data_IF_204413187633
#
_entry.id   IF_204413187633
#
_cell.length_a   1.000
_cell.length_b   1.000
_cell.length_c   1.000
_cell.angle_alpha   90.00
_cell.angle_beta   90.00
_cell.angle_gamma   90.00
#
_symmetry.space_group_name_H-M   'P 1'
#
loop_
_entity.id
_entity.type
_entity.pdbx_description
1 polymer ?
#
# COMPACT_ATOMS: atom_id res chain seq x y z
N UNK A 1 0.41 19.04 -2.44
CA UNK A 1 -0.12 17.50 -2.99
C UNK A 1 -2.33 17.14 -2.63
N UNK A 2 -2.66 17.24 -3.03
CA UNK A 2 -4.16 16.96 -3.05
C UNK A 2 -4.53 15.49 -3.59
N UNK A 3 -5.54 14.86 -3.31
CA UNK A 3 -5.95 13.41 -3.44
C UNK A 3 -7.65 13.54 -3.53
N UNK A 4 -8.00 12.92 -4.30
CA UNK A 4 -9.01 12.49 -4.69
C UNK A 4 -10.07 11.09 -4.13
N UNK A 5 -10.92 11.01 -3.34
CA UNK A 5 -11.83 10.02 -2.58
C UNK A 5 -12.68 9.52 -4.22
N UNK A 6 -12.19 8.60 -4.62
CA UNK A 6 -13.12 7.72 -6.08
C UNK A 6 -13.35 6.82 -5.36
N UNK A 7 -13.55 6.40 -4.29
CA UNK A 7 -14.67 4.69 -4.08
C UNK A 7 -14.58 5.26 -2.42
N UNK A 8 -15.61 4.31 -1.70
CA UNK A 8 -16.01 4.37 -0.15
C UNK A 8 -16.34 2.42 -0.47
N UNK A 9 -15.11 1.81 0.14
CA UNK A 9 -14.84 0.85 0.43
C UNK A 9 -15.16 -0.26 1.53
N UNK A 10 -16.41 0.19 2.42
CA UNK A 10 -16.42 -0.29 3.68
C UNK A 10 -17.68 -1.71 2.99
N UNK A 11 -18.27 -1.35 1.68
CA UNK A 11 -19.83 -2.23 1.61
C UNK A 11 -19.63 -2.86 0.36
N UNK A 12 -18.07 -2.38 -0.06
CA UNK A 12 -17.99 -2.35 -1.89
C UNK A 12 -17.93 -4.39 -2.14
N UNK A 13 -18.98 -4.69 -2.92
CA UNK A 13 -18.17 -6.25 -3.17
C UNK A 13 -16.96 -6.12 -4.25
N UNK A 14 -16.23 -7.60 -3.74
CA UNK A 14 -14.72 -7.61 -3.86
C UNK A 14 -14.24 -7.15 -5.72
N UNK A 15 -15.31 -7.64 -6.74
CA UNK A 15 -15.10 -7.53 -7.88
C UNK A 15 -15.08 -5.94 -8.69
N UNK A 16 -15.91 -5.21 -7.86
CA UNK A 16 -16.31 -3.55 -8.09
C UNK A 16 -14.83 -3.50 -7.27
N UNK A 17 -14.19 -3.71 -6.34
CA UNK A 17 -12.81 -2.60 -6.06
C UNK A 17 -11.68 -3.27 -6.83
N UNK A 18 -11.60 -4.83 -7.51
CA UNK A 18 -10.70 -4.93 -8.15
C UNK A 18 -10.58 -4.12 -9.23
N UNK A 19 -11.76 -3.78 -9.87
CA UNK A 19 -12.16 -3.04 -11.05
C UNK A 19 -11.40 -1.47 -11.03
N UNK A 20 -11.87 -1.01 -9.58
CA UNK A 20 -11.26 0.22 -9.28
C UNK A 20 -9.88 -0.19 -9.49
N UNK A 21 -9.15 -1.09 -9.01
CA UNK A 21 -7.46 -1.11 -8.65
C UNK A 21 -7.10 -1.38 -10.42
N UNK A 22 -7.94 -1.91 -11.28
CA UNK A 22 -7.45 -1.91 -12.65
C UNK A 22 -7.02 -0.38 -13.47
N UNK A 23 -7.85 0.61 -12.17
CA UNK A 23 -7.79 1.61 -12.86
C UNK A 23 -6.48 2.75 -12.64
N UNK A 24 -5.41 1.89 -11.72
CA UNK A 24 -4.34 2.76 -11.57
C UNK A 24 -3.59 1.76 -10.79
N UNK A 25 -2.41 1.94 -10.42
CA UNK A 25 -0.85 1.57 -9.31
C UNK A 25 -1.45 1.65 -8.42
N UNK A 26 -1.66 0.86 -7.34
CA UNK A 26 -1.62 0.95 -5.70
C UNK A 26 -0.34 0.59 -4.86
N UNK A 27 -0.34 1.02 -3.96
CA UNK A 27 0.96 0.99 -3.34
C UNK A 27 1.64 -0.34 -3.06
N UNK A 28 0.76 -1.51 -2.97
CA UNK A 28 1.11 -2.50 -3.42
C UNK A 28 1.96 -3.43 -4.44
N UNK A 29 1.18 -2.77 -5.71
CA UNK A 29 2.24 -3.02 -7.07
C UNK A 29 3.58 -1.95 -7.18
N UNK A 30 4.00 -1.17 -6.76
CA UNK A 30 5.12 -0.02 -6.84
C UNK A 30 6.32 -0.93 -6.34
N UNK A 31 6.69 -2.26 -5.79
CA UNK A 31 7.52 -3.40 -5.38
C UNK A 31 7.18 -4.22 -7.11
N UNK A 32 5.90 -4.21 -7.52
CA UNK A 32 6.20 -4.93 -8.94
C UNK A 32 6.85 -3.84 -10.09
N UNK A 33 6.50 -2.80 -10.12
CA UNK A 33 6.69 -2.21 -10.67
C UNK A 33 8.84 -1.81 -10.78
N UNK A 34 8.90 -1.99 -9.26
CA UNK A 34 10.46 -1.37 -9.25
C UNK A 34 11.12 -3.05 -9.39
N UNK A 35 10.55 -4.04 -10.03
CA UNK A 35 11.33 -5.23 -10.12
C UNK A 35 11.48 -5.93 -8.70
N UNK A 36 11.25 -5.76 -7.61
CA UNK A 36 12.03 -6.31 -6.63
C UNK A 36 10.72 -7.08 -6.01
N UNK A 37 9.35 -7.44 -6.29
CA UNK A 37 8.54 -8.42 -5.65
C UNK A 37 8.82 -9.56 -5.76
N UNK A 38 8.85 -10.50 -4.55
CA UNK A 38 8.88 -11.60 -4.81
C UNK A 38 7.38 -12.70 -5.20
N UNK A 39 6.68 -12.14 -5.48
CA UNK A 39 5.31 -12.51 -5.37
C UNK A 39 4.60 -12.50 -6.84
N UNK A 40 5.18 -11.29 -7.81
CA UNK A 40 4.37 -11.27 -9.32
C UNK A 40 5.39 -10.54 -9.84
N UNK A 41 5.57 -10.51 -11.19
CA UNK A 41 6.38 -9.88 -11.95
C UNK A 41 5.66 -8.55 -12.87
N UNK A 42 6.31 -7.50 -13.32
CA UNK A 42 5.65 -6.34 -13.90
C UNK A 42 4.93 -6.88 -15.55
N UNK A 43 5.36 -8.14 -15.96
CA UNK A 43 4.53 -8.23 -17.07
C UNK A 43 2.96 -9.17 -16.66
N UNK A 44 3.16 -9.97 -15.32
CA UNK A 44 2.03 -10.30 -14.49
C UNK A 44 1.29 -8.91 -14.35
N UNK A 45 1.35 -8.53 -13.89
CA UNK A 45 0.83 -7.19 -13.18
C UNK A 45 0.14 -6.15 -14.23
N UNK A 46 1.07 -6.03 -15.70
CA UNK A 46 0.40 -5.32 -16.85
C UNK A 46 -0.58 -6.26 -17.45
N UNK A 47 -0.51 -7.87 -17.26
CA UNK A 47 -1.99 -8.80 -17.63
C UNK A 47 -2.88 -8.26 -16.77
N UNK A 48 -2.66 -8.16 -15.67
CA UNK A 48 -3.78 -7.83 -14.58
C UNK A 48 -4.37 -6.60 -14.82
N UNK A 49 -3.65 -5.50 -15.00
CA UNK A 49 -3.79 -4.15 -15.55
C UNK A 49 -5.26 -3.91 -16.48
N UNK A 50 -4.67 -4.88 -17.21
CA UNK A 50 -5.00 -4.96 -19.08
C UNK A 50 -5.99 -5.65 -19.11
N UNK A 51 -6.11 -6.10 -18.06
CA UNK A 51 -7.89 -7.50 -18.22
C UNK A 51 -7.26 -8.99 -18.86
N UNK A 52 -6.07 -9.27 -19.09
CA UNK A 52 -5.41 -10.72 -19.82
C UNK A 52 -5.27 -11.30 -18.93
N UNK A 53 -5.10 -11.11 -17.53
CA UNK A 53 -5.50 -12.08 -16.46
C UNK A 53 -6.77 -12.48 -15.92
N UNK A 54 -7.45 -13.54 -15.68
CA UNK A 54 -8.69 -13.96 -14.90
C UNK A 54 -8.23 -13.07 -13.30
N UNK A 55 -8.87 -12.25 -12.76
CA UNK A 55 -9.18 -11.72 -11.75
C UNK A 55 -8.81 -13.10 -10.44
N UNK A 56 -7.73 -12.96 -9.61
CA UNK A 56 -7.33 -14.16 -8.65
C UNK A 56 -8.54 -13.80 -7.25
N UNK A 57 -8.28 -14.60 -6.36
CA UNK A 57 -9.27 -14.92 -5.33
C UNK A 57 -8.37 -14.68 -4.65
N UNK A 58 -8.79 -14.17 -3.19
CA UNK A 58 -7.63 -13.67 -2.09
C UNK A 58 -7.23 -14.98 -1.60
N UNK A 59 -6.49 -15.03 -1.65
CA UNK A 59 -5.62 -15.92 -0.47
C UNK A 59 -5.53 -15.77 0.67
N UNK A 60 -5.59 -17.16 1.54
CA UNK A 60 -5.62 -16.99 3.12
C UNK A 60 -4.74 -16.09 3.69
N UNK A 61 -3.52 -15.71 3.21
CA UNK A 61 -2.76 -14.27 3.76
C UNK A 61 -3.29 -13.22 3.52
N UNK A 62 -3.96 -13.00 2.82
CA UNK A 62 -4.87 -11.51 2.50
C UNK A 62 -6.38 -11.72 3.49
N UNK A 63 -6.66 -12.71 3.81
CA UNK A 63 -7.98 -12.94 4.41
C UNK A 63 -7.38 -12.98 5.35
N UNK A 64 -6.46 -13.48 6.08
CA UNK A 64 -6.16 -12.82 7.77
C UNK A 64 -5.76 -11.65 7.61
N UNK A 65 -4.82 -10.86 6.79
CA UNK A 65 -4.59 -9.90 6.89
C UNK A 65 -5.80 -8.46 7.36
N UNK A 66 -7.28 -9.05 6.82
CA UNK A 66 -7.98 -8.58 6.91
C UNK A 66 -9.05 -8.35 7.80
N UNK A 67 -8.99 -9.63 8.18
CA UNK A 67 -9.20 -10.14 9.55
C UNK A 67 -8.39 -9.39 11.16
N UNK A 68 -7.14 -9.18 11.12
CA UNK A 68 -6.63 -8.98 12.07
C UNK A 68 -6.07 -7.41 11.65
N UNK A 69 -6.22 -7.12 10.68
CA UNK A 69 -6.42 -5.31 10.71
C UNK A 69 -6.48 -4.53 11.77
N UNK A 70 -8.09 -4.79 12.38
CA UNK A 70 -8.35 -4.18 13.01
C UNK A 70 -7.85 -4.44 14.71
N UNK A 71 -7.32 -5.56 14.71
CA UNK A 71 -6.56 -5.99 16.15
C UNK A 71 -5.33 -5.25 16.06
N UNK A 72 -4.22 -5.14 14.77
CA UNK A 72 -3.02 -4.18 14.58
C UNK A 72 -3.61 -2.82 14.76
N UNK A 73 -4.40 -2.39 14.31
CA UNK A 73 -4.44 -0.98 14.56
C UNK A 73 -4.82 -0.59 16.47
N UNK A 74 -5.52 -1.87 16.78
CA UNK A 74 -5.65 -1.00 18.34
C UNK A 74 -4.68 -1.27 19.23
N UNK A 75 -3.56 -2.63 18.71
CA UNK A 75 -2.60 -3.00 19.61
C UNK A 75 -1.69 -1.80 19.39
N UNK A 76 -1.73 -0.95 18.35
CA UNK A 76 -0.76 -0.04 18.13
C UNK A 76 -1.13 1.13 18.91
N UNK A 77 -2.24 1.67 18.52
CA UNK A 77 -3.14 2.53 19.63
C UNK A 77 -2.47 2.46 21.18
N UNK A 78 -3.26 1.13 21.66
CA UNK A 78 -2.67 0.98 22.97
C UNK A 78 -1.01 0.95 23.47
N UNK A 79 -0.28 1.04 22.63
CA UNK A 79 1.13 0.59 23.00
C UNK A 79 1.91 1.98 22.70
N UNK A 80 0.73 3.18 21.80
CA UNK A 80 1.76 4.72 21.44
C UNK A 80 0.94 5.81 22.10
N UNK A 81 -0.40 5.46 22.40
CA UNK A 81 -1.28 6.00 22.53
C UNK A 81 -1.81 6.83 21.71
N UNK A 82 -1.42 7.20 20.07
CA UNK A 82 -1.69 7.44 19.15
C UNK A 82 -3.05 7.23 18.62
N UNK A 83 -4.39 7.69 18.30
CA UNK A 83 -4.91 7.42 17.61
C UNK A 83 -4.77 7.29 16.26
N UNK A 84 -5.87 5.96 15.50
CA UNK A 84 -5.72 5.63 14.41
C UNK A 84 -7.42 5.64 13.73
N UNK A 85 -7.74 6.83 12.53
CA UNK A 85 -8.88 6.55 12.26
C UNK A 85 -8.98 5.31 11.20
N UNK A 86 -9.44 4.74 11.04
CA UNK A 86 -10.10 3.45 10.18
C UNK A 86 -9.95 4.50 8.70
N UNK A 87 -9.47 4.18 7.61
CA UNK A 87 -10.17 4.49 6.09
C UNK A 87 -10.49 3.20 5.68
N UNK A 88 -11.70 3.78 4.64
CA UNK A 88 -12.25 2.60 3.92
C UNK A 88 -12.44 3.24 2.41
N UNK A 89 -11.57 4.18 2.19
CA UNK A 89 -11.64 4.88 0.94
C UNK A 89 -10.45 4.62 0.19
N UNK A 90 -10.33 4.35 -1.74
CA UNK A 90 -9.67 4.48 -2.08
C UNK A 90 -9.29 5.96 -2.44
N UNK A 91 -8.41 6.28 -2.71
CA UNK A 91 -7.84 6.95 -2.91
C UNK A 91 -6.83 7.35 -4.55
N UNK A 92 -7.16 8.85 -4.92
CA UNK A 92 -6.38 8.88 -6.29
C UNK A 92 -5.51 9.97 -6.45
N UNK A 93 -4.22 10.14 -7.02
CA UNK A 93 -3.28 11.49 -6.55
C UNK A 93 -4.04 12.46 -7.84
N UNK A 94 -4.46 13.59 -7.24
CA UNK A 94 -4.55 14.85 -8.35
C UNK A 94 -3.66 15.17 -9.37
N UNK A 95 -2.30 14.89 -8.80
CA UNK A 95 -0.93 15.39 -9.53
C UNK A 95 -0.59 14.28 -10.70
N UNK A 96 -1.12 12.72 -9.83
CA UNK A 96 -0.36 11.13 -10.72
C UNK A 96 -1.70 10.55 -10.96
N UNK A 97 -2.51 11.28 -11.75
CA UNK A 97 -3.86 10.32 -11.84
C UNK A 97 -3.82 8.68 -11.99
N UNK A 98 -2.77 8.05 -12.04
CA UNK A 98 -1.92 6.70 -12.49
C UNK A 98 -2.32 5.99 -10.99
N UNK A 99 -1.82 7.27 -10.29
CA UNK A 99 -1.09 6.51 -8.94
C UNK A 99 -2.61 6.35 -7.67
N UNK A 100 -2.50 5.37 -6.87
CA UNK A 100 -3.92 5.23 -6.09
C UNK A 100 -3.20 4.98 -4.96
N UNK A 101 -4.26 4.92 -3.63
CA UNK A 101 -4.25 4.45 -2.61
C UNK A 101 -5.34 3.90 -1.35
N UNK A 102 -5.01 3.02 -1.16
CA UNK A 102 -6.17 2.40 -0.42
C UNK A 102 -5.31 2.42 1.29
N UNK A 103 -5.52 3.12 2.13
CA UNK A 103 -5.25 3.23 3.80
C UNK A 103 -5.77 2.34 4.38
N UNK A 104 -4.92 1.86 5.71
CA UNK A 104 -5.75 1.02 6.73
C UNK A 104 -6.50 2.11 7.72
N UNK A 105 -5.53 2.81 7.41
CA UNK A 105 -5.92 4.45 8.40
C UNK A 105 -5.37 5.35 8.39
N UNK A 106 -5.67 6.74 9.24
CA UNK A 106 -5.08 7.89 9.35
C UNK A 106 -4.49 8.01 10.59
N UNK A 107 -3.52 8.59 11.12
CA UNK A 107 -3.09 9.22 12.50
C UNK A 107 -2.70 10.37 12.18
N UNK A 108 -1.94 11.15 13.37
CA UNK A 108 -1.70 12.39 13.90
C UNK A 108 -0.32 11.91 14.64
N UNK A 109 0.92 12.32 14.12
CA UNK A 109 2.32 12.38 14.16
C UNK A 109 2.49 13.72 14.99
N UNK A 110 2.94 13.90 16.10
CA UNK A 110 3.21 15.04 17.25
C UNK A 110 3.77 16.02 16.35
N UNK A 111 4.85 15.82 15.50
CA UNK A 111 6.04 16.91 15.16
C UNK A 111 5.65 17.09 13.42
N UNK A 112 5.03 15.47 12.93
CA UNK A 112 4.72 15.74 11.29
C UNK A 112 3.43 15.85 10.75
N UNK A 113 2.18 15.94 11.98
CA UNK A 113 1.04 15.97 11.59
C UNK A 113 0.21 14.75 10.88
N UNK A 114 -0.53 14.91 10.25
CA UNK A 114 -1.26 13.95 9.92
C UNK A 114 -0.49 13.11 9.30
N UNK A 115 -0.41 11.81 9.18
CA UNK A 115 0.19 11.05 8.69
C UNK A 115 -0.30 9.51 8.37
N UNK A 116 0.34 8.93 7.30
CA UNK A 116 -0.32 7.28 7.12
C UNK A 116 -0.85 6.39 8.17
N UNK A 117 -1.57 5.44 8.79
CA UNK A 117 -1.35 4.10 9.38
C UNK A 117 -1.33 2.92 8.56
N UNK A 118 -0.27 2.43 8.42
CA UNK A 118 -1.00 0.56 7.75
C UNK A 118 -0.23 -0.61 8.40
N UNK A 119 -1.38 -1.44 8.02
CA UNK A 119 -1.12 -2.75 9.22
C UNK A 119 -1.05 -3.71 8.09
N UNK A 120 0.22 -4.76 8.82
CA UNK A 120 0.84 -5.87 7.87
C UNK A 120 0.51 -6.80 9.23
N UNK A 121 0.06 -8.07 8.35
CA UNK A 121 0.55 -9.46 9.26
C UNK A 121 1.51 -10.43 8.25
N UNK A 122 2.43 -10.73 9.22
CA UNK A 122 3.55 -11.90 8.48
C UNK A 122 4.04 -12.99 8.95
N UNK A 123 4.88 -13.90 8.36
CA UNK A 123 5.10 -14.91 8.82
C UNK A 123 6.39 -15.23 9.78
N UNK A 124 6.18 -15.87 11.14
CA UNK A 124 7.19 -15.69 11.62
C UNK A 124 8.99 -15.48 11.49
N UNK A 125 9.10 -16.76 9.95
CA UNK A 125 10.34 -16.18 9.36
C UNK A 125 10.64 -14.99 8.76
N UNK A 126 9.91 -14.01 8.43
CA UNK A 126 9.88 -12.51 7.90
C UNK A 126 10.36 -11.77 9.56
N UNK A 127 10.58 -12.11 10.76
CA UNK A 127 10.90 -11.40 11.82
C UNK A 127 12.03 -11.08 11.74
N UNK A 128 13.18 -11.23 11.13
CA UNK A 128 14.13 -10.84 11.00
C UNK A 128 14.51 -9.45 9.89
N UNK A 129 13.69 -9.39 8.70
CA UNK A 129 13.42 -8.27 8.29
C UNK A 129 12.51 -7.03 8.75
N UNK A 130 12.40 -7.38 10.18
CA UNK A 130 11.66 -5.88 11.45
C UNK A 130 12.47 -5.63 12.17
N UNK A 131 13.79 -5.76 12.10
CA UNK A 131 14.72 -5.85 13.37
C UNK A 131 15.49 -4.28 13.25
N UNK A 132 15.85 -3.95 11.95
CA UNK A 132 16.56 -2.74 11.94
C UNK A 132 15.78 -1.71 10.85
N UNK A 133 14.96 -2.48 10.17
CA UNK A 133 13.85 -1.64 8.99
C UNK A 133 12.63 -2.19 8.96
N UNK A 134 11.94 -2.30 7.57
CA UNK A 134 10.81 -2.87 7.49
C UNK A 134 11.41 -3.77 5.79
N UNK A 135 10.61 -4.42 5.32
CA UNK A 135 10.63 -5.26 4.37
C UNK A 135 10.35 -3.92 2.97
N UNK A 136 11.59 -4.05 1.88
CA UNK A 136 11.59 -3.35 1.13
C UNK A 136 10.47 -2.75 -0.01
N UNK A 137 9.64 -4.14 -0.15
CA UNK A 137 8.45 -4.06 -0.70
C UNK A 137 7.21 -2.89 0.02
N UNK A 138 7.61 -2.90 1.11
CA UNK A 138 6.76 -2.11 2.10
C UNK A 138 6.94 -0.43 1.97
N UNK A 139 8.18 -0.50 2.05
CA UNK A 139 9.10 0.70 2.00
C UNK A 139 8.47 1.40 0.98
N UNK A 140 8.57 0.56 -0.21
CA UNK A 140 8.17 1.32 -1.39
C UNK A 140 6.41 1.39 -1.92
N UNK A 141 5.60 0.63 -0.75
CA UNK A 141 4.11 0.80 -0.84
C UNK A 141 4.06 2.24 0.52
N UNK A 142 4.31 2.40 1.23
CA UNK A 142 4.38 3.24 1.91
C UNK A 142 4.67 4.99 1.46
N UNK A 143 5.89 5.08 0.77
CA UNK A 143 6.30 6.21 0.08
C UNK A 143 5.36 6.71 -1.26
N UNK A 144 4.86 5.39 -1.71
CA UNK A 144 3.56 5.70 -2.92
C UNK A 144 2.79 6.25 -2.47
N UNK A 145 2.28 5.50 -0.85
CA UNK A 145 0.89 6.07 -0.62
C UNK A 145 1.10 7.74 -0.01
N UNK A 146 2.22 8.24 0.23
CA UNK A 146 3.02 9.19 0.62
C UNK A 146 2.66 10.21 -0.53
N UNK A 147 3.44 9.79 -2.13
CA UNK A 147 3.61 10.43 -3.08
C UNK A 147 1.53 10.81 -3.55
N UNK A 148 0.85 9.75 -3.22
CA UNK A 148 -0.64 10.29 -3.08
C UNK A 148 -0.69 11.13 -2.32
N UNK A 149 -1.03 10.58 -1.17
CA UNK A 149 -1.93 11.98 -0.25
C UNK A 149 -1.24 12.95 0.41
N UNK A 150 0.17 13.41 -0.32
CA UNK A 150 1.00 14.49 0.31
C UNK A 150 1.52 14.11 1.76
N UNK A 151 0.97 13.29 2.58
CA UNK A 151 1.56 13.04 4.09
C UNK A 151 2.48 12.75 4.15
N UNK A 152 3.18 13.17 5.40
CA UNK A 152 4.80 13.57 5.53
C UNK A 152 5.11 12.33 6.31
N UNK A 153 4.70 10.94 6.43
CA UNK A 153 5.09 9.93 7.02
C UNK A 153 4.00 9.02 7.56
N UNK A 154 4.50 7.82 7.88
CA UNK A 154 3.71 6.53 7.87
C UNK A 154 3.76 6.23 9.21
N UNK A 155 3.39 5.70 10.28
CA UNK A 155 3.44 4.38 10.75
C UNK A 155 2.70 3.56 10.23
N UNK A 156 3.80 2.32 10.67
CA UNK A 156 3.68 0.82 9.74
C UNK A 156 3.64 -0.01 11.01
N UNK A 157 2.72 -0.86 11.35
CA UNK A 157 2.35 -1.83 12.56
C UNK A 157 2.23 -3.11 11.84
N UNK A 158 3.11 -4.74 12.67
CA UNK A 158 3.21 -5.32 12.07
C UNK A 158 2.65 -6.57 13.36
N UNK A 159 1.65 -7.64 12.50
CA UNK A 159 2.20 -8.81 13.65
C UNK A 159 2.32 -9.88 13.56
N UNK A 160 4.05 -10.44 13.76
CA UNK A 160 4.52 -10.97 12.76
C UNK A 160 4.38 -12.92 13.80
N UNK A 161 4.46 -13.56 13.14
CA UNK A 161 3.60 -15.02 13.66
C UNK A 161 2.80 -15.24 14.12
N UNK A 162 2.00 -14.02 14.46
CA UNK A 162 0.42 -14.22 15.53
C UNK A 162 0.83 -13.42 16.74
N UNK A 163 2.44 -13.49 17.26
CA UNK A 163 2.69 -13.31 18.63
C UNK A 163 3.49 -12.34 19.12
N UNK A 164 4.14 -11.33 17.91
CA UNK A 164 5.23 -10.30 17.89
C UNK A 164 5.04 -9.52 17.64
N UNK A 165 4.49 -7.82 18.42
CA UNK A 165 3.81 -7.16 17.33
C UNK A 165 5.35 -6.08 17.27
N UNK A 166 5.11 -5.45 16.09
CA UNK A 166 6.32 -4.18 15.91
C UNK A 166 5.80 -3.60 15.49
N UNK A 167 6.14 -1.93 15.49
CA UNK A 167 5.93 -0.86 14.65
C UNK A 167 7.24 -0.09 14.31
N UNK A 168 7.30 0.70 13.44
CA UNK A 168 8.00 1.46 13.08
C UNK A 168 7.32 3.10 12.22
N UNK A 169 7.55 4.33 12.08
CA UNK A 169 7.44 5.47 11.43
C UNK A 169 8.52 5.66 10.52
N UNK A 170 7.66 5.77 9.17
CA UNK A 170 8.53 5.90 8.31
C UNK A 170 8.43 7.43 7.67
N UNK A 171 8.81 8.33 7.35
CA UNK A 171 9.20 9.78 7.01
C UNK A 171 9.17 9.42 4.98
N UNK A 172 8.83 10.58 5.08
CA UNK A 172 8.59 10.92 3.45
C UNK A 172 10.10 10.75 2.72
N UNK A 173 10.23 10.32 1.86
CA UNK A 173 11.53 10.49 1.02
C UNK A 173 11.13 10.82 -0.25
N UNK A 174 11.63 12.01 -0.89
CA UNK A 174 11.38 12.75 -1.49
C UNK A 174 11.78 12.06 -2.92
N UNK A 175 13.30 11.61 -2.80
CA UNK A 175 14.16 11.02 -4.09
C UNK A 175 13.72 9.71 -4.19
N UNK A 176 13.57 8.72 -3.48
CA UNK A 176 12.21 7.63 -3.62
C UNK A 176 11.11 7.94 -4.33
N UNK A 177 10.35 9.13 -3.75
CA UNK A 177 9.30 9.13 -3.81
C UNK A 177 9.26 9.43 -5.93
N UNK A 178 9.84 10.51 -6.10
CA UNK A 178 10.57 10.75 -7.29
C UNK A 178 11.17 9.57 -8.56
N UNK A 179 11.78 9.17 -7.57
CA UNK A 179 11.86 7.95 -8.60
C UNK A 179 11.41 6.65 -8.92
N UNK A 180 9.95 6.74 -7.69
CA UNK A 180 9.05 5.87 -7.64
C UNK A 180 7.70 6.70 -8.77
N UNK A 181 7.52 7.73 -9.13
CA UNK A 181 6.49 8.23 -9.83
C UNK A 181 6.83 8.35 -10.92
N UNK A 182 8.37 8.24 -11.49
CA UNK A 182 8.93 8.00 -12.70
C UNK A 182 8.92 6.74 -13.29
N UNK A 183 9.30 5.48 -12.49
CA UNK A 183 8.86 3.68 -12.98
C UNK A 183 7.47 3.65 -13.26
N UNK A 184 6.62 4.07 -12.27
CA UNK A 184 5.60 3.88 -12.00
C UNK A 184 4.58 4.47 -13.43
N UNK A 185 4.78 6.04 -13.95
CA UNK A 185 4.70 6.60 -15.10
C UNK A 185 4.70 5.68 -15.91
N UNK A 186 6.23 5.57 -16.33
CA UNK A 186 6.39 4.60 -17.52
C UNK A 186 5.81 2.89 -17.51
N UNK A 187 5.87 2.38 -16.71
CA UNK A 187 4.63 1.30 -16.41
C UNK A 187 3.52 1.50 -17.17
N UNK A 188 2.87 3.04 -16.43
CA UNK A 188 1.52 3.23 -16.64
C UNK A 188 1.53 3.30 -18.34
N UNK A 189 2.02 3.54 -19.00
CA UNK A 189 2.15 4.29 -20.38
C UNK A 189 2.06 2.68 -21.12
N UNK A 190 2.90 1.54 -20.71
CA UNK A 190 2.83 0.43 -21.32
C UNK A 190 1.04 -0.44 -20.73
N UNK A 191 1.08 -0.23 -20.40
CA UNK A 191 -0.68 -0.27 -19.55
C UNK A 191 -1.44 0.12 -20.75
N UNK A 192 -1.84 1.55 -20.36
CA UNK A 192 -2.44 2.35 -21.47
C UNK A 192 -1.98 2.33 -23.04
N UNK A 193 -0.88 1.97 -23.49
CA UNK A 193 -0.56 1.53 -25.07
C UNK A 193 -0.78 0.01 -25.42
N UNK A 194 -1.55 -0.60 -24.23
CA UNK A 194 -1.57 -2.20 -24.21
C UNK A 194 -0.29 -2.59 -24.86
N UNK A 195 1.28 -2.37 -24.60
CA UNK A 195 2.62 -2.72 -24.77
C UNK A 195 2.81 -3.30 -23.86
N UNK A 196 3.30 -4.73 -24.19
CA UNK A 196 4.08 -5.38 -22.36
C UNK A 196 5.15 -4.76 -21.84
N UNK A 197 5.78 -4.50 -20.85
CA UNK A 197 6.48 -3.36 -20.62
C UNK A 197 7.82 -4.70 -20.44
N UNK A 198 9.22 -4.45 -20.46
CA UNK A 198 10.16 -4.69 -21.05
C UNK A 198 10.70 -6.23 -20.29
#
# INVERSE_FOLDING_TARGET
MSFTVIANTETMPYTDWLDYRKQGIGGSDAAVVCGISRYKSPVELWMEKTGRMPDQEAGEAAYWGTQLEGLVRTEFTKRTGIQVEHRMELLRSDEHPFMQANLDGTCVHPEFGPCIFEAKTASAFKAGEWEDGIPDEYFLQVQHYMAVTGYQGTYIAALIGGNTFRWKFIPRDEEVIALLVQLEADFWQHVQSETPPP
#
